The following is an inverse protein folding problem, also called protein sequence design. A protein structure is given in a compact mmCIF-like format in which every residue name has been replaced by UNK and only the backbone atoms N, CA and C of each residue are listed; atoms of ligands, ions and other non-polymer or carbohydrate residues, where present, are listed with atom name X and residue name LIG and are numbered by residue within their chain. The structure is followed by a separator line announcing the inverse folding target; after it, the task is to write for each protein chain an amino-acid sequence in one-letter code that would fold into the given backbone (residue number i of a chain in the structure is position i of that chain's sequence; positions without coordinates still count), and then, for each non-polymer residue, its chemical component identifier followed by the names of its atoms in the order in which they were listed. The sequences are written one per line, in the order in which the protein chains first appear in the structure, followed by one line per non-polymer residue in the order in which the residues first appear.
data_IF_144136719309
#
_entry.id   IF_144136719309
#
_cell.length_a   1.000
_cell.length_b   1.000
_cell.length_c   1.000
_cell.angle_alpha   90.00
_cell.angle_beta   90.00
_cell.angle_gamma   90.00
#
_symmetry.space_group_name_H-M   'P 1'
#
loop_
_entity.id
_entity.type
_entity.pdbx_description
1 polymer ?
#
# COMPACT_ATOMS: atom_id res chain seq x y z
N UNK A 1 -4.01 -2.08 15.67
CA UNK A 1 -5.64 -1.84 15.08
C UNK A 1 -5.44 -0.19 14.25
N UNK A 2 -6.90 -0.42 13.58
CA UNK A 2 -6.98 0.19 12.85
C UNK A 2 -8.46 0.71 13.29
N UNK A 3 -8.59 2.01 13.30
CA UNK A 3 -10.21 2.21 14.29
C UNK A 3 -10.78 2.68 13.67
N UNK A 4 -11.11 2.49 12.17
CA UNK A 4 -12.33 1.66 11.33
C UNK A 4 -11.74 1.35 9.96
N UNK A 5 -12.57 0.70 9.01
CA UNK A 5 -11.98 0.16 7.77
C UNK A 5 -12.74 0.92 7.05
N UNK A 6 -11.96 2.17 6.02
CA UNK A 6 -12.77 2.96 5.10
C UNK A 6 -13.75 3.47 5.66
N UNK A 7 -13.13 4.52 6.76
CA UNK A 7 -13.70 5.42 7.20
C UNK A 7 -14.44 6.39 6.19
N UNK A 8 -14.50 6.65 4.88
CA UNK A 8 -15.33 7.57 4.02
C UNK A 8 -16.60 6.67 3.23
N UNK A 9 -16.08 4.86 3.13
CA UNK A 9 -17.02 4.44 2.73
C UNK A 9 -18.85 4.54 3.31
N UNK A 10 -19.75 4.63 2.12
CA UNK A 10 -20.84 4.53 2.97
C UNK A 10 -20.90 3.31 1.93
N UNK A 11 -21.37 2.35 1.83
CA UNK A 11 -21.44 1.07 0.92
C UNK A 11 -22.74 0.19 1.64
N UNK A 12 -22.92 -0.60 0.57
CA UNK A 12 -23.99 -1.57 0.88
C UNK A 12 -23.71 -2.91 1.74
N UNK A 13 -22.09 -2.88 2.28
CA UNK A 13 -21.60 -4.16 2.61
C UNK A 13 -20.98 -2.84 4.42
N UNK A 14 -20.64 -4.09 5.34
CA UNK A 14 -20.51 -3.16 6.83
C UNK A 14 -19.34 -2.11 6.62
N UNK A 15 -20.03 -0.93 7.16
CA UNK A 15 -19.22 0.11 6.79
C UNK A 15 -20.01 1.26 8.00
N UNK A 16 -18.92 2.06 8.08
CA UNK A 16 -19.63 2.62 9.71
C UNK A 16 -18.33 4.35 8.88
N UNK A 17 -19.68 5.84 8.75
CA UNK A 17 -18.64 6.49 8.16
C UNK A 17 -18.17 7.30 9.22
N UNK A 18 -17.07 7.83 9.59
CA UNK A 18 -16.44 8.72 10.18
C UNK A 18 -15.31 10.05 9.79
N UNK A 19 -15.58 11.54 10.31
CA UNK A 19 -14.79 12.59 9.88
C UNK A 19 -13.66 12.58 10.33
N UNK A 20 -12.82 12.99 10.06
CA UNK A 20 -11.21 13.56 10.42
C UNK A 20 -11.38 13.32 12.03
N UNK A 21 -12.41 14.87 12.60
CA UNK A 21 -12.86 15.09 13.68
C UNK A 21 -13.26 14.05 14.64
N UNK A 22 -14.12 13.22 14.03
CA UNK A 22 -14.69 11.97 14.90
C UNK A 22 -13.53 11.40 15.54
N UNK A 23 -12.70 10.72 14.43
CA UNK A 23 -11.11 9.59 14.71
C UNK A 23 -10.84 10.30 15.70
N UNK A 24 -9.67 11.79 14.97
CA UNK A 24 -9.49 12.42 16.34
C UNK A 24 -9.73 12.55 18.15
N UNK A 25 -11.32 13.16 18.09
CA UNK A 25 -12.10 12.70 19.19
C UNK A 25 -11.95 11.14 19.89
N UNK A 26 -12.75 10.45 19.22
CA UNK A 26 -12.51 9.30 19.79
C UNK A 26 -10.92 8.43 20.28
N UNK A 27 -10.25 9.26 19.48
CA UNK A 27 -8.70 8.60 19.65
C UNK A 27 -8.42 8.62 21.05
N UNK A 28 -8.35 10.59 20.99
CA UNK A 28 -8.02 10.86 21.98
C UNK A 28 -8.97 10.80 23.39
N UNK A 29 -10.19 10.66 23.42
CA UNK A 29 -11.01 10.55 24.36
C UNK A 29 -11.49 9.21 24.89
N UNK A 30 -11.50 8.79 24.34
CA UNK A 30 -11.53 6.90 24.36
C UNK A 30 -10.73 5.68 24.34
N UNK A 31 -10.56 5.86 23.06
CA UNK A 31 -9.52 4.36 22.48
C UNK A 31 -7.76 4.77 23.26
N UNK A 32 -7.43 5.59 23.08
CA UNK A 32 -6.12 5.90 23.66
C UNK A 32 -5.71 5.54 24.83
N UNK A 33 -6.60 6.39 25.69
CA UNK A 33 -6.62 6.49 26.64
C UNK A 33 -7.42 4.90 27.51
N UNK A 34 -7.91 4.29 26.72
CA UNK A 34 -8.07 2.48 27.49
C UNK A 34 -7.36 2.22 27.08
N UNK A 35 -7.02 2.08 25.65
CA UNK A 35 -5.45 0.68 25.97
C UNK A 35 -4.51 1.28 26.39
N UNK A 36 -4.09 2.17 27.00
CA UNK A 36 -2.89 2.93 28.06
C UNK A 36 -3.22 2.11 29.50
N UNK A 37 -4.73 2.61 29.76
CA UNK A 37 -5.03 2.18 31.24
C UNK A 37 -5.14 0.96 31.50
N UNK A 38 -5.85 0.00 30.41
CA UNK A 38 -4.87 -1.14 30.31
C UNK A 38 -4.03 -1.94 30.02
N UNK A 39 -3.04 -1.09 29.79
CA UNK A 39 -1.60 -1.86 29.55
C UNK A 39 -1.36 -2.34 28.26
N UNK A 40 -1.99 -2.30 27.56
CA UNK A 40 -1.87 -2.96 25.57
C UNK A 40 -0.78 -2.46 25.53
N UNK A 41 0.11 -3.02 24.61
CA UNK A 41 0.99 -2.57 23.68
C UNK A 41 0.89 -1.99 22.31
N UNK A 42 -0.59 -2.33 22.06
CA UNK A 42 -0.97 -2.77 20.91
C UNK A 42 -1.07 -0.82 19.91
N UNK A 43 -0.46 -1.03 19.13
CA UNK A 43 -0.05 0.22 18.51
C UNK A 43 -1.97 0.75 17.57
N UNK A 44 -1.93 2.03 17.76
CA UNK A 44 -3.29 2.54 16.88
C UNK A 44 -2.56 3.20 15.71
N UNK A 45 -3.19 2.73 14.44
CA UNK A 45 -2.70 3.27 13.09
C UNK A 45 -3.62 4.01 12.93
N UNK A 46 -4.16 5.12 12.78
CA UNK A 46 -4.80 6.31 11.99
C UNK A 46 -5.22 5.40 10.23
N UNK A 47 -6.52 5.14 10.76
CA UNK A 47 -7.24 5.03 9.54
C UNK A 47 -6.79 3.92 8.67
N UNK A 48 -7.44 3.28 7.58
CA UNK A 48 -7.09 2.84 6.18
C UNK A 48 -8.02 3.47 5.51
N UNK A 49 -7.36 4.81 5.05
CA UNK A 49 -7.70 6.05 4.55
C UNK A 49 -8.19 5.91 3.23
N UNK A 50 -9.52 5.82 2.98
CA UNK A 50 -9.80 5.78 0.99
C UNK A 50 -10.26 6.86 0.71
N UNK A 51 -9.86 7.97 1.17
CA UNK A 51 -10.64 9.42 0.50
C UNK A 51 -9.06 10.06 0.35
N UNK A 52 -9.26 11.32 -0.49
CA UNK A 52 -10.67 11.82 -1.00
C UNK A 52 -11.06 11.27 -2.04
N UNK A 53 -12.76 10.79 -2.42
CA UNK A 53 -13.28 10.71 -3.56
C UNK A 53 -14.24 9.65 -3.58
N UNK A 54 -14.75 9.10 -2.53
CA UNK A 54 -15.59 8.40 -2.15
C UNK A 54 -16.93 8.22 -2.63
N UNK A 55 -17.06 9.74 -2.30
CA UNK A 55 -18.94 10.57 -2.63
C UNK A 55 -18.60 10.56 -4.26
N UNK A 56 -19.67 9.08 -4.48
CA UNK A 56 -20.27 9.24 -5.76
C UNK A 56 -21.31 10.64 -6.22
N UNK A 57 -21.63 10.77 -5.26
CA UNK A 57 -22.92 12.09 -5.39
C UNK A 57 -22.10 13.59 -6.06
N UNK A 58 -21.27 13.71 -5.00
CA UNK A 58 -20.16 15.25 -5.03
C UNK A 58 -19.36 15.34 -6.44
N UNK A 59 -19.26 16.23 -6.64
CA UNK A 59 -18.58 16.77 -7.94
C UNK A 59 -16.58 16.68 -7.23
N UNK A 60 -15.83 16.04 -8.19
CA UNK A 60 -14.60 15.87 -8.03
C UNK A 60 -13.68 17.04 -7.62
N UNK A 61 -14.19 17.96 -7.52
CA UNK A 61 -13.65 19.37 -6.89
C UNK A 61 -14.08 19.60 -5.55
N UNK A 62 -15.67 19.19 -5.26
CA UNK A 62 -16.02 19.29 -3.72
C UNK A 62 -15.36 18.14 -3.39
N UNK A 63 -15.05 17.18 -3.46
CA UNK A 63 -14.51 16.18 -2.80
C UNK A 63 -12.96 16.65 -2.12
N UNK A 64 -12.41 16.70 -3.16
CA UNK A 64 -10.72 17.56 -3.03
C UNK A 64 -11.12 18.73 -2.01
N UNK A 65 -11.98 19.16 -1.88
CA UNK A 65 -11.79 20.42 -0.84
C UNK A 65 -12.68 19.64 0.17
N UNK A 66 -13.33 18.40 0.35
CA UNK A 66 -14.38 18.34 1.90
C UNK A 66 -13.63 16.74 2.26
N UNK A 67 -12.63 16.14 1.65
CA UNK A 67 -12.30 14.36 2.03
C UNK A 67 -10.84 14.18 2.03
N UNK A 68 -10.16 15.27 1.63
CA UNK A 68 -8.31 15.32 1.13
C UNK A 68 -7.67 14.60 2.61
N UNK A 69 -6.60 15.00 2.15
CA UNK A 69 -5.61 15.16 3.32
C UNK A 69 -6.01 15.98 4.53
N UNK A 70 -6.17 17.15 4.43
CA UNK A 70 -6.23 18.09 5.72
C UNK A 70 -8.05 17.87 6.44
N UNK A 71 -8.62 17.41 5.31
CA UNK A 71 -9.97 16.90 6.51
C UNK A 71 -9.75 15.24 7.36
N UNK A 72 -8.75 14.71 6.39
CA UNK A 72 -8.54 13.13 7.88
C UNK A 72 -7.22 13.42 8.26
N UNK A 73 -6.19 12.98 7.21
CA UNK A 73 -5.13 12.71 8.08
C UNK A 73 -4.26 14.03 8.83
N UNK A 74 -4.13 14.93 7.95
CA UNK A 74 -3.97 16.57 8.99
C UNK A 74 -4.90 17.02 10.38
N UNK A 75 -6.07 16.85 10.56
CA UNK A 75 -7.01 17.12 11.03
C UNK A 75 -6.48 15.96 12.59
N UNK A 76 -6.16 15.04 12.32
CA UNK A 76 -5.94 14.37 13.36
C UNK A 76 -4.58 14.19 14.14
N UNK A 77 -3.61 14.22 13.36
CA UNK A 77 -2.16 14.26 13.84
C UNK A 77 -1.60 16.35 14.14
N UNK A 78 -2.43 17.05 13.42
CA UNK A 78 -2.06 18.29 14.28
C UNK A 78 -2.80 18.33 15.70
N UNK A 79 -3.63 17.07 15.91
CA UNK A 79 -4.30 17.30 17.39
C UNK A 79 -2.67 17.02 18.20
N UNK A 80 -2.12 17.35 19.05
CA UNK A 80 -0.98 16.35 19.59
C UNK A 80 -1.68 15.21 20.73
N UNK A 81 -3.23 15.79 21.22
CA UNK A 81 -3.27 15.00 22.79
C UNK A 81 -4.41 13.36 21.61
N UNK A 82 -4.23 13.25 20.62
CA UNK A 82 -4.85 12.65 19.53
C UNK A 82 -3.51 11.95 19.36
N UNK A 83 -2.60 12.16 18.42
CA UNK A 83 -1.49 12.27 17.86
C UNK A 83 -0.30 11.38 18.99
N UNK A 84 -0.62 11.54 20.27
CA UNK A 84 0.28 10.90 20.95
C UNK A 84 0.02 9.23 21.17
N UNK A 85 -0.95 9.20 20.67
CA UNK A 85 -1.32 7.16 20.74
C UNK A 85 -1.46 7.00 19.34
N UNK A 86 -1.31 7.37 18.20
CA UNK A 86 -0.97 7.71 16.88
C UNK A 86 0.48 6.69 16.70
N UNK A 87 0.69 5.74 16.36
CA UNK A 87 1.76 4.85 15.78
C UNK A 87 2.06 5.24 13.92
N UNK A 88 1.06 5.05 13.50
CA UNK A 88 0.79 5.08 12.36
C UNK A 88 -0.19 5.38 11.22
N UNK A 89 -0.21 6.35 10.20
CA UNK A 89 -1.19 6.40 9.40
C UNK A 89 -1.33 5.61 8.01
N UNK A 90 -2.75 4.45 8.02
CA UNK A 90 -2.49 3.78 6.98
C UNK A 90 -3.51 4.38 5.55
N UNK A 91 -3.20 3.94 4.37
CA UNK A 91 -3.78 4.69 3.28
C UNK A 91 -4.07 3.20 2.39
N UNK A 92 -5.82 3.18 1.90
CA UNK A 92 -6.29 2.27 0.60
C UNK A 92 -6.48 3.20 -0.69
N UNK A 93 -7.49 2.49 -1.95
CA UNK A 93 -7.29 2.86 -2.95
C UNK A 93 -7.42 4.41 -3.13
N UNK A 94 -8.09 5.10 -2.57
CA UNK A 94 -8.50 6.53 -2.03
C UNK A 94 -7.28 7.42 -2.17
N UNK A 95 -6.76 7.17 -0.72
CA UNK A 95 -5.76 7.45 0.05
C UNK A 95 -4.27 7.85 -1.03
N UNK A 96 -4.25 6.62 -1.57
CA UNK A 96 -2.93 7.24 -2.68
C UNK A 96 -2.64 8.61 -2.92
N UNK A 97 -3.63 9.36 -3.62
CA UNK A 97 -3.21 10.62 -3.29
C UNK A 97 -2.89 12.05 -2.60
N UNK A 98 -3.43 11.62 -1.28
CA UNK A 98 -3.18 11.95 -0.16
C UNK A 98 -2.20 11.74 0.52
N UNK A 99 -1.33 10.36 0.63
CA UNK A 99 -0.42 10.22 1.52
C UNK A 99 1.14 10.42 1.12
N UNK A 100 1.41 11.17 -0.27
CA UNK A 100 2.38 12.26 -0.02
C UNK A 100 2.62 13.59 0.48
N UNK A 101 1.65 14.08 0.94
CA UNK A 101 1.13 15.14 1.86
C UNK A 101 1.78 14.61 3.35
N UNK A 102 0.90 13.52 3.98
CA UNK A 102 1.11 13.08 5.38
C UNK A 102 2.68 12.97 5.56
N UNK A 103 3.58 12.09 4.28
CA UNK A 103 4.81 12.10 4.41
C UNK A 103 5.56 12.87 4.54
N UNK A 104 5.39 14.21 3.30
CA UNK A 104 6.45 15.34 3.55
C UNK A 104 6.02 15.77 4.70
N UNK A 105 4.95 16.30 5.53
CA UNK A 105 4.37 16.90 6.40
C UNK A 105 4.87 15.96 7.67
N UNK A 106 4.98 14.67 8.08
CA UNK A 106 4.43 13.75 9.27
C UNK A 106 6.14 12.44 9.35
N UNK A 107 6.47 12.15 7.90
CA UNK A 107 7.12 11.04 7.94
C UNK A 107 8.25 10.85 8.23
N UNK A 108 8.76 12.06 9.18
CA UNK A 108 9.87 11.58 10.02
C UNK A 108 9.63 11.70 11.45
N UNK A 109 8.58 11.35 11.73
CA UNK A 109 7.88 11.10 13.21
C UNK A 109 6.44 9.84 13.33
N UNK A 110 6.30 9.46 12.09
CA UNK A 110 4.71 8.75 11.59
C UNK A 110 5.02 8.00 11.29
N UNK A 111 4.66 6.80 11.31
CA UNK A 111 5.06 5.68 10.08
C UNK A 111 3.79 5.66 8.87
N UNK A 112 3.74 4.95 7.68
CA UNK A 112 2.62 4.95 6.33
C UNK A 112 2.82 3.52 6.32
N UNK A 113 1.65 3.08 5.86
CA UNK A 113 1.28 1.52 5.31
C UNK A 113 0.59 2.04 4.20
N UNK A 114 0.05 1.23 3.27
CA UNK A 114 -0.23 0.85 2.15
C UNK A 114 -1.30 -0.57 3.12
N UNK A 115 -2.54 -0.21 3.56
CA UNK A 115 -3.27 -1.66 3.97
C UNK A 115 -4.08 -2.64 3.35
N UNK A 116 -4.65 -2.06 2.17
CA UNK A 116 -5.47 -2.66 1.45
C UNK A 116 -5.45 -2.59 -0.41
N UNK A 117 -4.97 -3.77 -0.74
CA UNK A 117 -5.04 -3.75 -2.30
C UNK A 117 -6.29 -3.38 -3.05
N UNK A 118 -6.78 -2.92 -3.49
CA UNK A 118 -7.94 -2.87 -4.65
C UNK A 118 -8.35 -4.05 -5.00
N UNK A 119 -9.55 -4.35 -5.22
CA UNK A 119 -10.58 -5.31 -5.39
C UNK A 119 -10.17 -6.34 -6.61
N UNK A 120 -9.98 -5.47 -7.41
CA UNK A 120 -9.95 -5.66 -9.04
C UNK A 120 -11.50 -6.25 -9.68
N UNK A 121 -11.31 -6.79 -10.64
CA UNK A 121 -12.63 -7.26 -11.53
C UNK A 121 -12.74 -8.58 -11.52
N UNK A 122 -12.14 -9.67 -10.48
CA UNK A 122 -12.56 -11.04 -10.99
C UNK A 122 -11.33 -11.64 -11.77
N UNK A 123 -10.69 -11.31 -13.08
CA UNK A 123 -9.94 -11.63 -14.33
C UNK A 123 -8.60 -12.35 -13.46
N UNK A 124 -8.48 -11.70 -12.95
CA UNK A 124 -6.61 -12.03 -12.04
C UNK A 124 -5.53 -11.60 -13.09
N UNK A 125 -5.90 -11.35 -14.16
CA UNK A 125 -4.71 -10.40 -15.24
C UNK A 125 -3.25 -10.10 -15.14
N UNK A 126 -2.68 -9.90 -16.13
CA UNK A 126 -1.28 -9.28 -16.28
C UNK A 126 -1.54 -7.73 -16.19
N UNK A 127 -2.21 -7.22 -16.78
CA UNK A 127 -2.79 -6.05 -17.04
C UNK A 127 -3.12 -5.21 -15.40
N UNK A 128 -3.70 -6.46 -15.15
CA UNK A 128 -4.53 -5.74 -13.19
C UNK A 128 -2.55 -6.08 -12.20
N UNK A 129 -2.41 -7.04 -12.57
CA UNK A 129 -1.03 -7.36 -12.07
C UNK A 129 0.34 -6.07 -12.01
N UNK A 130 0.78 -5.72 -13.68
CA UNK A 130 0.90 -4.43 -13.86
C UNK A 130 0.05 -2.67 -12.83
N UNK A 131 -0.75 -3.02 -12.97
CA UNK A 131 -1.55 -1.79 -11.63
C UNK A 131 -0.98 -2.07 -10.63
N UNK A 132 -0.99 -3.44 -9.78
CA UNK A 132 -0.67 -3.88 -8.39
C UNK A 132 1.07 -2.75 -8.27
N UNK A 133 1.97 -3.67 -9.09
CA UNK A 133 3.17 -2.83 -9.43
C UNK A 133 3.31 -1.39 -9.08
N UNK A 134 2.87 -0.92 -9.94
CA UNK A 134 2.14 0.18 -9.74
C UNK A 134 2.30 1.29 -9.05
N UNK A 135 1.08 0.45 -8.14
CA UNK A 135 0.18 0.85 -6.77
C UNK A 135 1.57 0.93 -5.20
N UNK A 136 2.11 -0.52 -5.41
CA UNK A 136 3.06 -1.00 -4.58
C UNK A 136 4.37 0.00 -4.62
N UNK A 137 4.88 0.11 -5.70
CA UNK A 137 5.86 1.59 -6.00
C UNK A 137 5.36 2.76 -6.30
N UNK A 138 4.54 3.32 -6.05
CA UNK A 138 3.81 4.61 -5.47
C UNK A 138 3.81 4.84 -3.72
N UNK A 139 2.95 3.76 -3.08
CA UNK A 139 3.11 3.98 -2.04
C UNK A 139 4.46 3.54 -0.91
N UNK A 140 5.02 2.76 -1.24
CA UNK A 140 6.48 2.41 -0.99
C UNK A 140 7.43 3.58 -1.46
N UNK A 141 6.90 4.66 -2.50
CA UNK A 141 8.02 5.62 -3.08
C UNK A 141 7.36 7.02 -1.98
N UNK A 142 6.40 6.84 -1.88
CA UNK A 142 5.62 7.73 -0.64
C UNK A 142 5.43 7.63 0.68
N UNK A 143 6.64 7.10 1.21
CA UNK A 143 7.15 6.75 2.76
C UNK A 143 6.21 5.41 3.13
N UNK A 144 4.98 4.61 2.63
CA UNK A 144 4.49 4.05 3.07
C UNK A 144 5.98 2.55 3.78
N UNK A 145 5.88 2.00 4.73
CA UNK A 145 7.37 0.66 4.90
C UNK A 145 6.14 -0.49 4.98
N UNK A 146 4.89 -0.64 4.43
CA UNK A 146 4.77 -1.48 3.91
C UNK A 146 3.25 -2.25 2.99
N UNK A 147 3.40 -2.75 2.15
CA UNK A 147 1.99 -2.66 1.77
C UNK A 147 1.29 -3.80 1.76
N UNK A 148 -0.24 -4.16 1.77
CA UNK A 148 -1.16 -5.22 2.03
C UNK A 148 -1.89 -6.15 0.94
N UNK A 149 -1.93 -6.86 0.36
CA UNK A 149 -3.16 -7.50 -0.31
C UNK A 149 -4.10 -7.82 -0.13
N UNK A 150 -5.41 -7.97 -0.35
CA UNK A 150 -6.20 -7.91 -0.31
C UNK A 150 -6.74 -9.75 0.44
N UNK A 151 -7.36 -9.84 -1.22
CA UNK A 151 -7.28 -11.30 -0.79
C UNK A 151 -6.71 -12.40 -1.15
N UNK A 152 -6.26 -13.36 -0.16
CA UNK A 152 -4.80 -13.84 -0.36
C UNK A 152 -5.46 -14.92 -1.32
N UNK A 153 -6.27 -15.91 -1.11
CA UNK A 153 -6.65 -16.71 -1.49
C UNK A 153 -8.39 -16.91 -1.54
N UNK A 154 -8.80 -16.92 -3.03
CA UNK A 154 -10.17 -17.56 -3.36
C UNK A 154 -10.61 -18.17 -4.27
N UNK A 155 -11.87 -18.43 -4.18
CA UNK A 155 -12.53 -19.87 -5.12
C UNK A 155 -12.55 -19.30 -6.54
N UNK A 156 -12.17 -20.34 -7.76
CA UNK A 156 -12.49 -19.66 -9.17
C UNK A 156 -14.12 -18.40 -8.83
N UNK A 157 -14.05 -17.89 -9.48
CA UNK A 157 -14.83 -16.93 -9.54
C UNK A 157 -15.37 -16.13 -8.11
N UNK A 158 -14.33 -15.98 -7.48
CA UNK A 158 -14.52 -15.56 -6.07
C UNK A 158 -14.93 -13.83 -6.39
N UNK A 159 -15.81 -14.01 -5.32
CA UNK A 159 -17.30 -12.71 -5.23
C UNK A 159 -17.10 -12.20 -3.55
N UNK A 160 -16.87 -10.73 -3.44
CA UNK A 160 -17.22 -10.47 -2.22
C UNK A 160 -18.76 -10.90 -1.40
N UNK A 161 -18.51 -10.34 -1.06
CA UNK A 161 -20.48 -10.84 -0.01
C UNK A 161 -21.67 -10.33 -0.25
N UNK A 162 -21.29 -8.97 -0.98
CA UNK A 162 -22.06 -7.89 -1.68
C UNK A 162 -22.18 -8.70 -3.20
N UNK A 163 -21.51 -9.96 -4.02
CA UNK A 163 -21.66 -9.82 -5.12
C UNK A 163 -20.82 -9.54 -6.22
N UNK A 164 -19.66 -8.53 -5.79
CA UNK A 164 -18.65 -7.77 -6.59
C UNK A 164 -17.69 -9.16 -6.91
N UNK A 165 -17.31 -9.13 -8.40
CA UNK A 165 -16.47 -10.22 -8.57
C UNK A 165 -14.50 -9.40 -8.13
N UNK A 166 -13.96 -10.21 -7.33
CA UNK A 166 -12.15 -9.94 -6.50
C UNK A 166 -11.37 -10.58 -7.49
N UNK A 167 -10.47 -9.91 -7.16
CA UNK A 167 -8.71 -10.50 -7.55
C UNK A 167 -8.33 -11.01 -6.50
N UNK A 168 -7.78 -12.25 -6.57
CA UNK A 168 -6.88 -12.63 -5.73
C UNK A 168 -5.11 -12.87 -5.72
N UNK A 169 -4.48 -13.52 -4.62
CA UNK A 169 -3.23 -14.23 -5.08
C UNK A 169 -3.48 -15.78 -5.69
N UNK A 170 -4.17 -16.21 -5.20
CA UNK A 170 -4.40 -17.88 -4.98
C UNK A 170 -5.41 -18.15 -5.05
N UNK A 171 -5.84 -18.72 -6.87
CA UNK A 171 -7.30 -19.64 -6.70
C UNK A 171 -7.19 -20.61 -6.43
N UNK A 172 -7.86 -21.43 -5.65
CA UNK A 172 -8.43 -22.66 -5.13
C UNK A 172 -8.93 -23.13 -5.52
N UNK A 173 -9.71 -24.20 -6.07
CA UNK A 173 -10.22 -25.13 -6.67
C UNK A 173 -11.04 -26.08 -5.37
N UNK A 174 -12.30 -25.70 -4.91
CA UNK A 174 -12.88 -26.58 -3.58
C UNK A 174 -12.29 -27.98 -3.33
N UNK A 175 -12.76 -29.03 -4.79
CA UNK A 175 -13.28 -30.11 -4.78
C UNK A 175 -11.98 -30.70 -5.10
N UNK A 176 -10.78 -30.17 -6.05
CA UNK A 176 -9.86 -30.97 -6.27
C UNK A 176 -8.52 -30.61 -5.78
N UNK A 177 -8.70 -29.14 -5.15
CA UNK A 177 -7.35 -28.36 -4.15
C UNK A 177 -6.60 -28.74 -5.43
N UNK A 178 -6.31 -28.45 -6.67
CA UNK A 178 -5.77 -27.49 -7.39
C UNK A 178 -5.79 -25.93 -7.28
N UNK A 179 -4.52 -25.52 -7.15
CA UNK A 179 -4.04 -24.02 -7.24
C UNK A 179 -3.68 -23.54 -8.62
N UNK A 180 -3.91 -22.26 -8.97
CA UNK A 180 -3.31 -21.61 -9.37
C UNK A 180 -2.89 -20.25 -8.83
N UNK A 181 -1.59 -19.61 -9.03
CA UNK A 181 -1.03 -18.74 -8.60
C UNK A 181 -0.74 -17.75 -9.89
N UNK A 182 -1.79 -16.48 -9.11
CA UNK A 182 -2.13 -15.60 -9.62
C UNK A 182 -0.92 -14.66 -10.41
N UNK A 183 -1.26 -13.85 -11.56
CA UNK A 183 0.05 -12.53 -11.36
C UNK A 183 -0.11 -11.65 -10.12
N UNK A 184 -0.87 -11.53 -9.75
CA UNK A 184 -0.33 -11.13 -8.45
C UNK A 184 0.35 -11.39 -7.41
N UNK A 185 0.07 -12.38 -7.23
CA UNK A 185 0.81 -13.31 -6.84
C UNK A 185 2.34 -13.20 -6.93
N UNK A 186 2.93 -13.40 -8.07
CA UNK A 186 3.92 -12.50 -8.27
C UNK A 186 4.68 -11.51 -8.29
N UNK A 187 3.84 -10.43 -8.37
CA UNK A 187 4.40 -9.11 -8.40
C UNK A 187 4.99 -9.06 -6.19
N UNK A 188 4.08 -9.41 -6.04
CA UNK A 188 3.70 -9.26 -4.42
C UNK A 188 5.48 -10.16 -3.88
N UNK A 189 5.31 -11.11 -4.93
CA UNK A 189 6.60 -12.31 -4.47
C UNK A 189 8.09 -11.79 -4.58
N UNK A 190 7.96 -10.68 -5.98
CA UNK A 190 8.77 -10.20 -6.29
C UNK A 190 9.50 -9.26 -5.48
N UNK A 191 8.84 -8.51 -4.58
CA UNK A 191 9.18 -7.70 -3.21
C UNK A 191 9.39 -8.32 -2.01
N UNK A 192 8.71 -9.34 -2.01
CA UNK A 192 8.74 -10.16 -0.64
C UNK A 192 9.68 -11.10 -0.59
N UNK A 193 10.46 -11.54 -1.72
CA UNK A 193 11.28 -12.66 -1.39
C UNK A 193 12.99 -12.05 -0.90
N UNK A 194 13.03 -10.49 -1.72
CA UNK A 194 14.15 -10.23 -1.71
C UNK A 194 14.04 -8.75 -0.66
N UNK A 195 13.34 -8.20 -0.07
CA UNK A 195 13.39 -7.34 0.53
C UNK A 195 12.75 -7.82 1.95
N UNK A 196 13.78 -7.28 3.12
CA UNK A 196 13.87 -8.09 3.74
C UNK A 196 13.32 -7.20 5.28
N UNK A 197 12.79 -7.87 6.28
CA UNK A 197 12.76 -6.90 7.33
C UNK A 197 13.22 -6.09 7.72
N UNK A 198 13.68 -4.78 8.37
CA UNK A 198 14.30 -3.42 8.30
C UNK A 198 15.36 -3.16 7.11
N UNK A 199 14.87 -3.65 6.08
CA UNK A 199 15.44 -2.89 4.40
C UNK A 199 15.13 -1.43 4.69
N UNK A 200 16.18 -0.53 4.31
CA UNK A 200 16.15 0.76 4.49
C UNK A 200 15.61 0.95 2.80
N UNK A 201 14.62 1.62 2.40
CA UNK A 201 14.36 2.11 1.11
C UNK A 201 15.82 3.23 0.41
N UNK A 202 16.07 3.25 -0.67
CA UNK A 202 17.20 4.02 -1.05
C UNK A 202 16.12 4.97 -2.82
N UNK A 203 16.91 6.32 -2.38
CA UNK A 203 16.92 6.90 -3.27
C UNK A 203 17.00 6.87 -4.29
N UNK A 204 17.16 6.52 -6.06
CA UNK A 204 17.65 6.20 -7.09
C UNK A 204 17.58 7.32 -8.02
N UNK A 205 18.62 7.38 -8.34
CA UNK A 205 18.40 8.84 -9.99
C UNK A 205 18.86 7.95 -11.12
N UNK A 206 18.27 8.70 -12.31
CA UNK A 206 18.42 8.08 -13.81
C UNK A 206 17.14 7.87 -14.32
N UNK A 207 16.80 7.20 -15.58
CA UNK A 207 15.63 7.67 -16.53
C UNK A 207 14.41 6.56 -16.07
N UNK A 208 15.25 5.31 -15.63
CA UNK A 208 14.96 4.06 -14.78
C UNK A 208 14.59 4.03 -14.18
N UNK A 209 14.92 4.98 -12.97
CA UNK A 209 14.11 4.94 -11.89
C UNK A 209 12.80 5.25 -11.32
N UNK A 210 12.24 5.63 -12.84
CA UNK A 210 10.58 5.72 -12.54
C UNK A 210 9.95 4.69 -12.31
N UNK A 211 10.74 3.29 -13.38
CA UNK A 211 10.54 2.00 -13.18
C UNK A 211 11.15 0.87 -12.07
N UNK A 212 11.70 1.70 -11.27
CA UNK A 212 12.83 0.81 -10.51
C UNK A 212 12.28 1.49 -8.87
N UNK A 213 12.15 0.10 -7.82
CA UNK A 213 12.38 0.24 -6.46
C UNK A 213 13.59 -0.04 -5.99
N UNK A 214 14.05 0.65 -4.77
CA UNK A 214 15.63 0.10 -4.40
C UNK A 214 16.09 -0.27 -3.27
N UNK A 215 16.36 -0.70 -2.51
CA UNK A 215 16.55 -1.17 -0.81
C UNK A 215 18.02 -1.45 -0.38
N UNK A 216 18.55 -1.27 0.93
CA UNK A 216 19.70 -2.42 1.32
C UNK A 216 19.00 -2.94 2.65
N UNK A 217 19.36 -4.26 2.33
CA UNK A 217 18.50 -4.95 3.19
C UNK A 217 19.50 -4.49 4.55
N UNK A 218 19.34 -5.27 6.00
CA UNK A 218 20.10 -5.13 6.92
C UNK A 218 21.51 -6.57 6.88
N UNK A 219 21.29 -7.30 6.28
CA UNK A 219 22.78 -8.19 5.49
C UNK A 219 23.81 -7.19 4.80
N UNK A 220 23.70 -5.85 4.39
CA UNK A 220 24.23 -5.15 3.34
C UNK A 220 23.87 -5.34 2.03
N UNK A 221 23.27 -6.53 1.55
CA UNK A 221 22.97 -6.73 0.32
C UNK A 221 21.96 -6.12 -0.53
N UNK A 222 21.88 -5.41 -1.67
CA UNK A 222 21.17 -4.27 -2.15
C UNK A 222 19.69 -5.26 -3.12
N UNK A 223 18.80 -5.06 -2.89
CA UNK A 223 17.44 -5.47 -3.70
C UNK A 223 17.20 -4.57 -4.55
N UNK A 224 16.44 -4.37 -5.73
CA UNK A 224 16.09 -4.01 -6.70
C UNK A 224 14.80 -4.77 -7.43
N UNK A 225 14.01 -4.31 -7.24
CA UNK A 225 12.48 -4.74 -8.12
C UNK A 225 12.42 -3.49 -9.17
N UNK A 226 12.31 -4.09 -10.53
CA UNK A 226 12.24 -2.85 -11.78
C UNK A 226 10.59 -4.02 -12.83
N UNK A 227 10.52 -3.02 -13.24
CA UNK A 227 9.63 -3.35 -14.02
C UNK A 227 9.97 -2.67 -15.88
N UNK A 228 9.93 -3.82 -17.07
CA UNK A 228 10.08 -3.04 -17.90
C UNK A 228 8.47 -2.90 -18.63
N UNK A 229 8.18 -1.87 -18.53
CA UNK A 229 7.11 -1.58 -19.33
C UNK A 229 6.67 -1.71 -21.14
N UNK A 230 7.85 -1.85 -21.79
CA UNK A 230 7.81 -1.93 -22.78
C UNK A 230 7.54 -3.10 -23.52
N UNK A 231 7.47 -3.25 -25.02
CA UNK A 231 7.46 -4.40 -25.70
C UNK A 231 8.84 -4.83 -26.14
N UNK A 232 9.52 -4.77 -26.22
CA UNK A 232 10.96 -5.02 -26.42
C UNK A 232 12.13 -5.50 -25.47
N UNK A 233 13.78 -6.06 -24.99
CA UNK A 233 14.00 -6.08 -23.92
C UNK A 233 14.84 -4.70 -24.03
N UNK A 234 15.06 -4.32 -22.65
CA UNK A 234 15.45 -3.08 -21.99
C UNK A 234 16.25 -3.08 -21.52
N UNK A 235 17.54 -2.78 -21.78
CA UNK A 235 19.17 -3.05 -20.71
C UNK A 235 19.23 -1.78 -19.66
N UNK A 236 19.47 -2.50 -18.42
CA UNK A 236 19.61 -1.31 -17.72
C UNK A 236 21.06 -1.93 -17.10
N UNK A 237 21.56 -0.39 -16.18
CA UNK A 237 22.79 -0.33 -15.87
C UNK A 237 22.29 -0.05 -14.48
N UNK A 238 23.07 -1.38 -13.68
CA UNK A 238 22.65 -0.85 -12.24
C UNK A 238 24.24 -0.44 -11.39
N UNK A 239 24.62 0.59 -11.22
CA UNK A 239 25.68 1.60 -10.43
C UNK A 239 25.65 0.98 -8.83
N UNK A 240 26.33 0.51 -8.32
CA UNK A 240 26.34 0.37 -6.76
C UNK A 240 27.54 0.31 -6.35
N UNK A 241 28.05 1.15 -5.12
CA UNK A 241 29.20 1.66 -4.72
C UNK A 241 30.41 1.75 -5.48
N UNK A 242 30.22 2.32 -6.61
CA UNK A 242 30.96 2.35 -8.38
C UNK A 242 30.79 1.38 -9.29
N UNK A 243 30.34 0.44 -8.56
CA UNK A 243 30.60 -1.03 -9.16
C UNK A 243 29.26 -1.06 -10.67
N UNK A 244 29.50 -0.86 -11.36
CA UNK A 244 28.26 -1.04 -12.39
C UNK A 244 28.39 -2.71 -13.07
N UNK A 245 26.71 -2.54 -13.14
CA UNK A 245 26.32 -4.33 -13.43
C UNK A 245 25.05 -3.67 -14.51
N UNK A 246 25.40 -4.84 -15.96
CA UNK A 246 24.15 -4.90 -16.34
C UNK A 246 23.28 -5.74 -17.01
N UNK A 247 21.72 -5.15 -17.11
CA UNK A 247 20.78 -6.16 -17.13
C UNK A 247 20.07 -6.32 -18.33
N UNK A 248 19.91 -7.54 -19.18
CA UNK A 248 18.92 -6.99 -19.94
C UNK A 248 17.22 -7.82 -19.42
N UNK A 249 16.75 -7.20 -19.15
CA UNK A 249 15.24 -7.15 -18.90
C UNK A 249 14.25 -7.51 -20.36
N UNK A 250 13.47 -8.58 -19.90
CA UNK A 250 12.51 -8.94 -20.90
C UNK A 250 11.35 -7.97 -20.80
N UNK A 251 10.42 -7.83 -22.24
CA UNK A 251 9.40 -7.36 -22.40
C UNK A 251 8.18 -7.45 -21.62
N UNK A 252 7.90 -6.23 -20.99
CA UNK A 252 6.33 -6.37 -20.05
C UNK A 252 6.82 -6.95 -18.81
N UNK A 253 7.80 -7.11 -18.25
CA UNK A 253 8.36 -7.90 -17.03
C UNK A 253 8.51 -7.54 -15.95
N UNK A 254 8.48 -8.34 -14.61
CA UNK A 254 9.03 -7.63 -13.39
C UNK A 254 10.07 -8.66 -13.31
N UNK A 255 11.19 -7.73 -12.59
CA UNK A 255 12.59 -8.45 -11.83
C UNK A 255 13.32 -8.13 -11.37
N UNK A 256 13.42 -8.99 -9.52
CA UNK A 256 14.02 -8.94 -8.92
C UNK A 256 15.46 -9.38 -9.10
N UNK A 257 16.07 -8.08 -8.87
CA UNK A 257 17.55 -8.64 -8.78
C UNK A 257 18.09 -8.33 -7.47
N UNK A 258 19.13 -9.09 -6.64
CA UNK A 258 20.20 -8.96 -5.57
C UNK A 258 21.35 -8.88 -5.65
N UNK A 259 22.25 -7.92 -5.01
CA UNK A 259 23.34 -7.47 -5.17
C UNK A 259 23.84 -8.01 -3.90
N UNK A 260 24.81 -9.34 -3.98
CA UNK A 260 25.69 -9.17 -2.84
C UNK A 260 26.53 -8.47 -2.62
N UNK A 261 27.56 -7.77 -1.37
CA UNK A 261 28.57 -7.36 -1.02
C UNK A 261 29.50 -8.55 -0.20
#
# INVERSE_FOLDING_TARGET
VHVQNEPVANQKFPSCMWTGEELRDFIKGYLGPELRDNGLDTEIWLGTINAPGCDYKRLIFDKWATEDYDYYANTVLMDGEARKYIAGVSYQWGGKIAIQRTYESWGSEIRLMQSENECGFGDNTWEYARYVWTMLKHYISNGAESYQYWNLVLKPNGVSTWGDPQNAMITVKPDTKEYVLNPDFYVMKHFSNIVRDGAVRLGLEGNFAADTVGFQNPDGSYAFVLFNPFTEVFSVELEVEGEVRLFSLPPGSINSIVIEV
#
